data_IF_655434275611
#
_entry.id   IF_655434275611
#
_cell.length_a   1.000
_cell.length_b   1.000
_cell.length_c   1.000
_cell.angle_alpha   90.00
_cell.angle_beta   90.00
_cell.angle_gamma   90.00
#
_symmetry.space_group_name_H-M   'P 1'
#
loop_
_entity.id
_entity.type
_entity.pdbx_description
1 polymer ?
#
# COMPACT_ATOMS: atom_id res chain seq x y z
N UNK A 1 15.68 -14.43 2.80
CA UNK A 1 15.34 -15.98 3.12
C UNK A 1 15.31 -16.72 3.91
N UNK A 2 13.89 -17.37 3.81
CA UNK A 2 13.48 -17.53 5.63
C UNK A 2 12.01 -18.70 4.22
N UNK A 3 11.44 -19.73 5.58
CA UNK A 3 10.81 -20.62 5.00
C UNK A 3 9.15 -20.35 5.43
N UNK A 4 8.95 -19.05 4.96
CA UNK A 4 7.76 -19.25 4.81
C UNK A 4 6.80 -18.56 3.62
N UNK A 5 6.26 -18.66 3.35
CA UNK A 5 5.35 -17.46 2.42
C UNK A 5 4.81 -16.13 2.93
N UNK A 6 5.40 -15.21 1.96
CA UNK A 6 5.37 -14.25 2.44
C UNK A 6 4.44 -13.13 0.93
N UNK A 7 3.25 -12.32 1.41
CA UNK A 7 2.25 -11.81 0.77
C UNK A 7 2.06 -10.48 1.04
N UNK A 8 1.44 -9.40 0.64
CA UNK A 8 1.03 -8.24 1.04
C UNK A 8 -0.32 -8.54 2.21
N UNK A 9 -0.49 -7.75 3.13
CA UNK A 9 -1.69 -8.28 4.42
C UNK A 9 -2.77 -7.20 3.68
N UNK A 10 -3.14 -6.60 2.35
CA UNK A 10 -3.56 -5.67 1.94
C UNK A 10 -5.20 -6.92 1.09
N UNK A 11 -4.14 -8.13 0.77
CA UNK A 11 -4.74 -9.24 0.64
C UNK A 11 -5.22 -10.42 1.11
N UNK A 12 -5.05 -10.19 2.34
CA UNK A 12 -5.68 -11.33 3.49
C UNK A 12 -6.95 -11.64 3.34
N UNK A 13 -7.73 -10.60 3.27
CA UNK A 13 -9.20 -10.69 3.49
C UNK A 13 -9.91 -11.89 2.58
N UNK A 14 -9.61 -11.56 1.14
CA UNK A 14 -9.86 -12.17 0.12
C UNK A 14 -9.71 -14.18 0.67
N UNK A 15 -8.54 -14.47 1.18
CA UNK A 15 -8.20 -15.45 2.03
C UNK A 15 -8.79 -16.26 3.27
N UNK A 16 -9.30 -15.10 3.85
CA UNK A 16 -10.15 -15.05 5.37
C UNK A 16 -8.33 -15.47 6.22
N UNK A 17 -7.35 -14.91 6.21
CA UNK A 17 -6.06 -15.06 6.88
C UNK A 17 -5.74 -13.63 7.50
N UNK A 18 -4.93 -14.14 8.86
CA UNK A 18 -4.20 -13.33 9.79
C UNK A 18 -3.25 -13.33 10.14
N UNK A 19 -2.49 -14.56 9.84
CA UNK A 19 -0.75 -14.69 10.43
C UNK A 19 -1.07 -15.10 11.36
N UNK A 20 -1.23 -16.13 12.26
CA UNK A 20 -1.33 -16.95 13.19
C UNK A 20 -0.89 -17.78 13.21
N UNK A 21 -0.20 -18.17 12.19
CA UNK A 21 -0.35 -20.13 12.00
C UNK A 21 -0.26 -20.63 10.70
N UNK A 22 -1.53 -20.00 9.95
CA UNK A 22 -2.24 -20.44 8.52
C UNK A 22 -0.72 -21.28 7.51
N UNK A 23 -1.79 -22.05 7.01
CA UNK A 23 -0.16 -22.68 6.04
C UNK A 23 -1.19 -22.45 4.87
N UNK A 24 -0.70 -22.14 3.50
CA UNK A 24 -1.57 -21.92 2.05
C UNK A 24 -0.34 -22.76 1.21
N UNK A 25 -1.21 -23.69 0.40
CA UNK A 25 -0.96 -24.23 -0.77
C UNK A 25 -0.15 -23.24 -1.90
N UNK A 26 0.64 -23.58 -2.79
CA UNK A 26 1.11 -23.42 -4.17
C UNK A 26 0.99 -23.93 -5.43
N UNK A 27 0.56 -24.06 -6.27
CA UNK A 27 0.39 -24.06 -7.65
C UNK A 27 1.00 -23.38 -8.60
N UNK A 28 1.32 -24.28 -9.38
CA UNK A 28 2.44 -23.59 -10.81
C UNK A 28 2.08 -24.23 -11.95
N UNK A 29 1.62 -23.21 -12.26
CA UNK A 29 0.94 -23.63 -14.00
C UNK A 29 1.90 -23.79 -14.87
N UNK A 30 2.38 -25.60 -15.43
CA UNK A 30 3.10 -26.18 -16.47
C UNK A 30 3.22 -25.88 -17.71
N UNK A 31 1.70 -25.18 -18.46
CA UNK A 31 1.73 -24.72 -19.55
C UNK A 31 1.96 -23.16 -20.00
N UNK A 32 2.09 -23.22 -21.39
CA UNK A 32 2.15 -21.09 -21.51
C UNK A 32 0.44 -21.23 -21.76
N UNK A 33 -0.28 -21.47 -21.85
CA UNK A 33 -2.21 -21.29 -21.81
C UNK A 33 -2.34 -20.93 -20.32
N UNK A 34 -1.66 -21.86 -19.82
CA UNK A 34 -2.61 -21.98 -18.43
C UNK A 34 -1.96 -21.30 -17.74
N UNK A 35 -0.43 -20.58 -17.90
CA UNK A 35 0.21 -19.63 -16.88
C UNK A 35 -0.42 -18.00 -17.45
N UNK A 36 -0.88 -18.22 -18.73
CA UNK A 36 -1.33 -16.72 -19.29
C UNK A 36 -2.79 -16.42 -18.71
N UNK A 37 -3.58 -17.38 -18.86
CA UNK A 37 -4.63 -17.49 -18.06
C UNK A 37 -4.74 -17.07 -16.62
N UNK A 38 -4.06 -17.61 -15.73
CA UNK A 38 -3.67 -17.56 -14.49
C UNK A 38 -3.08 -16.05 -14.14
N UNK A 39 -2.13 -15.62 -15.25
CA UNK A 39 -1.60 -13.80 -15.27
C UNK A 39 -2.65 -13.16 -15.45
N UNK A 40 -3.44 -13.05 -16.42
CA UNK A 40 -4.35 -12.31 -17.38
C UNK A 40 -5.67 -12.50 -16.58
N UNK A 41 -5.97 -13.31 -16.19
CA UNK A 41 -7.87 -13.52 -15.38
C UNK A 41 -7.37 -13.44 -14.02
N UNK A 42 -6.71 -14.60 -13.25
CA UNK A 42 -6.85 -14.67 -12.05
C UNK A 42 -5.63 -13.98 -11.18
N UNK A 43 -5.05 -12.74 -11.95
CA UNK A 43 -4.25 -11.94 -10.75
C UNK A 43 -4.67 -10.82 -10.23
N UNK A 44 -4.14 -10.86 -9.11
CA UNK A 44 -4.85 -9.67 -7.52
C UNK A 44 -5.51 -8.47 -8.70
N UNK A 45 -4.62 -7.74 -9.05
CA UNK A 45 -5.36 -6.61 -9.76
C UNK A 45 -6.49 -6.46 -10.37
N UNK A 46 -6.27 -7.31 -10.95
CA UNK A 46 -8.26 -8.02 -11.63
C UNK A 46 -9.09 -8.03 -10.74
N UNK A 47 -9.03 -9.24 -9.71
CA UNK A 47 -9.85 -9.30 -8.50
C UNK A 47 -9.80 -8.05 -7.21
N UNK A 48 -9.97 -7.42 -7.71
CA UNK A 48 -9.87 -6.23 -6.69
C UNK A 48 -10.99 -6.23 -5.70
N UNK A 49 -12.44 -6.27 -6.37
CA UNK A 49 -13.52 -6.61 -6.07
C UNK A 49 -14.23 -7.69 -5.87
N UNK A 50 -15.36 -8.11 -4.99
CA UNK A 50 -16.04 -8.88 -5.30
C UNK A 50 -17.10 -9.40 -6.35
N UNK A 51 -17.79 -10.08 -7.08
CA UNK A 51 -18.44 -10.52 -7.52
C UNK A 51 -19.76 -10.42 -7.31
N UNK A 52 -19.93 -10.57 -5.69
CA UNK A 52 -21.37 -10.83 -5.29
C UNK A 52 -21.93 -9.50 -5.42
N UNK A 53 -21.67 -7.97 -5.05
CA UNK A 53 -21.79 -7.12 -4.87
C UNK A 53 -21.28 -5.77 -5.40
N UNK A 54 -19.81 -6.24 -5.91
CA UNK A 54 -18.69 -4.92 -6.67
C UNK A 54 -18.10 -4.05 -5.22
N UNK A 55 -18.14 -4.86 -4.24
CA UNK A 55 -17.82 -4.23 -3.42
C UNK A 55 -16.07 -4.40 -3.17
N UNK A 56 -15.16 -3.39 -2.60
CA UNK A 56 -14.08 -3.47 -2.33
C UNK A 56 -13.46 -5.11 -1.50
N UNK A 57 -12.57 -5.42 -1.75
CA UNK A 57 -12.11 -7.15 -1.21
C UNK A 57 -10.75 -7.11 -1.11
N UNK A 58 -9.45 -6.08 -1.59
CA UNK A 58 -8.55 -5.89 -1.14
C UNK A 58 -8.59 -4.66 -0.84
N UNK A 59 -8.26 -4.46 0.38
CA UNK A 59 -7.72 -2.94 0.45
C UNK A 59 -6.95 -3.04 1.70
N UNK A 60 -6.75 -2.07 2.03
CA UNK A 60 -5.55 -1.57 3.43
C UNK A 60 -6.43 -1.53 4.36
N UNK A 61 -5.47 -2.57 5.70
CA UNK A 61 -6.34 -3.02 7.09
C UNK A 61 -5.44 -2.69 8.14
N UNK A 62 -5.72 -2.23 9.20
CA UNK A 62 -5.23 -2.15 10.33
C UNK A 62 -4.35 -1.19 10.88
N UNK A 63 -2.89 -1.61 10.28
CA UNK A 63 -1.78 -0.45 10.71
C UNK A 63 -2.06 0.54 9.42
N UNK A 64 -2.18 0.08 8.25
CA UNK A 64 -2.13 1.42 7.21
C UNK A 64 -3.21 2.09 7.68
N UNK A 65 -4.76 1.96 8.04
CA UNK A 65 -5.51 2.59 8.05
C UNK A 65 -5.31 3.63 9.50
N UNK A 66 -4.39 3.25 10.73
CA UNK A 66 -4.03 3.92 11.80
C UNK A 66 -3.42 4.93 11.61
N UNK A 67 -2.29 4.55 10.68
CA UNK A 67 -1.07 5.13 9.93
C UNK A 67 -1.27 6.13 9.11
N UNK A 68 -2.38 5.83 8.33
CA UNK A 68 -2.89 7.00 7.38
C UNK A 68 -3.78 8.11 8.00
N UNK A 69 -4.58 7.23 9.37
CA UNK A 69 -5.36 8.68 9.94
C UNK A 69 -4.05 9.71 10.60
N UNK A 70 -2.93 8.65 11.17
CA UNK A 70 -1.98 10.02 12.20
C UNK A 70 -1.68 10.73 11.25
N UNK A 71 -1.15 10.04 9.85
CA UNK A 71 -0.06 11.59 9.19
C UNK A 71 -1.30 12.62 8.51
N UNK A 72 -2.58 11.94 8.10
CA UNK A 72 -3.45 12.99 7.47
C UNK A 72 -4.30 14.13 8.24
N UNK A 73 -4.23 13.50 9.90
CA UNK A 73 -4.94 14.36 10.59
C UNK A 73 -4.67 15.92 10.75
N UNK A 74 -5.76 16.71 10.91
CA UNK A 74 -5.99 17.96 10.37
C UNK A 74 -4.45 18.81 11.73
N UNK A 75 -3.88 18.82 12.61
CA UNK A 75 -3.07 19.05 13.54
C UNK A 75 -1.79 18.49 13.34
N UNK A 76 -1.15 17.77 12.65
CA UNK A 76 -0.11 16.92 12.20
C UNK A 76 0.44 17.83 11.02
N UNK A 77 1.62 18.67 11.17
CA UNK A 77 2.47 19.54 10.53
C UNK A 77 3.83 18.85 10.38
N UNK A 78 4.52 18.60 8.92
CA UNK A 78 5.92 18.41 9.00
C UNK A 78 6.74 19.45 8.34
N UNK A 79 7.94 19.51 8.76
CA UNK A 79 8.97 20.37 8.39
C UNK A 79 9.57 19.70 6.85
N UNK A 80 9.61 20.40 6.12
CA UNK A 80 10.12 20.48 4.55
C UNK A 80 10.91 18.68 4.85
N UNK A 81 12.40 18.51 5.47
CA UNK A 81 13.20 17.09 5.59
C UNK A 81 11.95 16.11 5.94
N UNK A 82 11.21 16.42 6.88
CA UNK A 82 10.38 14.76 7.22
C UNK A 82 9.56 14.58 6.21
N UNK A 83 8.96 15.75 5.68
CA UNK A 83 7.97 15.55 4.38
C UNK A 83 8.56 14.63 3.10
N UNK A 84 9.85 15.09 2.44
CA UNK A 84 10.54 14.71 1.84
C UNK A 84 11.08 13.41 2.17
N UNK A 85 11.56 12.87 3.26
CA UNK A 85 11.87 11.71 3.72
C UNK A 85 10.22 10.61 3.65
N UNK A 86 9.48 11.00 3.72
CA UNK A 86 8.15 10.38 4.42
C UNK A 86 8.03 9.91 2.41
N UNK A 87 7.75 11.19 1.23
CA UNK A 87 7.29 10.93 -0.22
C UNK A 87 8.33 9.76 -0.33
N UNK A 88 10.18 9.82 -0.15
CA UNK A 88 10.97 9.03 -0.48
C UNK A 88 10.91 7.54 0.13
N UNK A 89 9.61 7.20 1.20
CA UNK A 89 9.62 6.11 1.59
C UNK A 89 8.14 5.45 0.63
N UNK A 90 7.22 6.28 0.35
CA UNK A 90 6.33 6.26 -0.78
C UNK A 90 6.76 5.76 -1.85
N UNK A 91 7.89 6.07 -2.77
CA UNK A 91 8.35 6.01 -4.03
C UNK A 91 9.50 5.36 -3.92
N UNK A 92 9.64 4.15 -3.11
CA UNK A 92 10.93 3.29 -2.71
C UNK A 92 12.61 4.61 -3.08
N UNK A 93 12.26 5.62 -3.03
CA UNK A 93 13.34 6.83 -3.82
C UNK A 93 13.58 6.94 -5.14
N UNK A 94 12.89 5.90 -6.07
CA UNK A 94 12.60 5.98 -7.56
C UNK A 94 11.35 7.43 -7.97
N UNK A 95 10.80 7.79 -7.43
CA UNK A 95 9.55 8.49 -7.99
C UNK A 95 10.32 9.82 -7.92
N UNK A 96 10.21 10.96 -9.10
CA UNK A 96 10.77 12.06 -9.06
C UNK A 96 9.48 12.67 -8.19
N UNK A 97 9.84 13.62 -7.33
CA UNK A 97 8.70 14.23 -6.29
C UNK A 97 8.51 15.85 -6.65
N UNK A 98 7.76 16.53 -7.00
CA UNK A 98 7.45 17.88 -7.18
C UNK A 98 7.02 18.55 -5.77
N UNK A 99 7.77 18.48 -4.91
CA UNK A 99 6.99 19.15 -3.52
C UNK A 99 6.24 20.64 -3.78
N UNK A 100 4.87 20.63 -3.06
CA UNK A 100 4.03 21.90 -2.86
C UNK A 100 4.99 22.78 -2.04
N UNK A 101 3.57 24.12 -2.88
CA UNK A 101 4.38 25.01 -1.47
C UNK A 101 3.60 24.52 -0.16
N UNK A 102 4.44 25.16 1.08
CA UNK A 102 3.70 24.60 2.13
C UNK A 102 2.68 25.59 3.04
N UNK A 103 2.07 24.71 3.84
CA UNK A 103 0.87 25.55 3.67
C UNK A 103 0.85 26.65 5.03
N UNK A 104 1.99 26.71 5.72
CA UNK A 104 2.39 27.57 6.73
C UNK A 104 3.46 28.16 6.00
N UNK A 105 3.66 29.65 5.63
CA UNK A 105 4.96 30.19 4.92
C UNK A 105 4.83 31.27 6.74
N UNK A 106 6.06 31.29 7.26
CA UNK A 106 6.01 31.93 8.41
C UNK A 106 6.54 33.35 7.92
N UNK A 107 5.99 34.52 7.86
CA UNK A 107 6.22 35.84 7.29
C UNK A 107 7.46 36.30 8.30
N UNK A 108 8.47 36.32 7.80
CA UNK A 108 9.79 36.97 8.97
C UNK A 108 9.63 38.60 8.83
N UNK A 109 8.96 38.46 10.11
CA UNK A 109 8.86 39.88 10.87
C UNK A 109 10.45 40.18 11.29
N UNK A 110 11.07 40.41 10.57
CA UNK A 110 12.48 40.98 11.12
C UNK A 110 13.63 41.49 9.44
N UNK A 111 12.51 42.64 9.00
CA UNK A 111 12.84 43.80 8.37
C UNK A 111 12.76 45.28 9.04
N UNK A 112 12.69 45.47 9.80
CA UNK A 112 12.77 47.01 10.63
C UNK A 112 13.77 46.94 11.72
#
# INVERSE_FOLDING_TARGET
>A
PWRTLRFNESVCNPYNADFDGDEMNTHVPQTEEARTEALMLMGVQNNLCTPKNGAILVASTQDFLTSSYLITRRDTFYDRATFSLICSYMGDGMDMIDLPTPVLIKVCSDML
#
